data_IF_179797817418
#
_entry.id   IF_179797817418
#
_cell.length_a   1.000
_cell.length_b   1.000
_cell.length_c   1.000
_cell.angle_alpha   90.00
_cell.angle_beta   90.00
_cell.angle_gamma   90.00
#
_symmetry.space_group_name_H-M   'P 1'
#
loop_
_entity.id
_entity.type
_entity.pdbx_description
1 polymer ?
#
# COMPACT_ATOMS: atom_id res chain seq x y z
N UNK A 1 -39.54 14.32 37.40
CA UNK A 1 -38.25 15.32 36.98
C UNK A 1 -37.42 14.71 36.05
N UNK A 2 -36.84 15.14 35.55
CA UNK A 2 -36.21 14.77 34.45
C UNK A 2 -34.55 14.88 35.19
N UNK A 3 -34.18 13.44 35.37
CA UNK A 3 -32.87 13.47 35.52
C UNK A 3 -31.94 14.16 34.97
N UNK A 4 -30.86 15.52 35.86
CA UNK A 4 -30.17 16.27 34.86
C UNK A 4 -28.62 15.12 35.14
N UNK A 5 -28.53 14.40 34.27
CA UNK A 5 -27.24 13.12 34.15
C UNK A 5 -26.04 14.48 34.09
N UNK A 6 -25.19 15.28 35.15
CA UNK A 6 -24.43 15.96 34.74
C UNK A 6 -23.70 15.85 34.08
N UNK A 7 -23.16 16.65 33.30
CA UNK A 7 -21.63 16.95 32.16
C UNK A 7 -20.51 16.18 32.16
N UNK A 8 -20.36 15.06 33.25
CA UNK A 8 -19.36 14.48 33.16
C UNK A 8 -19.67 12.90 32.48
N UNK A 9 -20.50 12.78 31.96
CA UNK A 9 -21.13 11.29 31.65
C UNK A 9 -21.57 11.30 29.85
N UNK A 10 -21.45 12.57 29.13
CA UNK A 10 -21.60 12.41 27.70
C UNK A 10 -20.70 13.39 27.60
N UNK A 11 -19.81 12.17 26.43
CA UNK A 11 -19.20 12.94 25.48
C UNK A 11 -19.77 14.24 24.62
N UNK A 12 -18.83 15.02 24.29
CA UNK A 12 -19.44 16.46 23.79
C UNK A 12 -20.29 16.24 22.63
N UNK A 13 -20.39 14.96 22.40
CA UNK A 13 -21.04 14.31 20.43
C UNK A 13 -22.52 13.91 20.79
N UNK A 14 -23.32 14.04 22.15
CA UNK A 14 -24.54 14.41 22.29
C UNK A 14 -25.40 15.24 21.98
N UNK A 15 -25.19 15.33 21.01
CA UNK A 15 -26.52 16.17 19.96
C UNK A 15 -27.72 15.75 20.03
N UNK A 16 -28.54 16.40 21.39
CA UNK A 16 -29.92 16.44 21.47
C UNK A 16 -30.90 15.55 20.06
N UNK A 17 -30.82 14.80 20.41
CA UNK A 17 -31.99 13.74 18.82
C UNK A 17 -33.32 14.35 19.30
N UNK A 18 -33.97 15.63 18.29
CA UNK A 18 -34.73 15.74 18.05
C UNK A 18 -36.31 14.89 18.30
N UNK A 19 -37.07 15.64 19.03
CA UNK A 19 -38.12 14.54 19.61
C UNK A 19 -37.79 13.25 20.16
N UNK A 20 -37.15 13.39 20.75
CA UNK A 20 -36.51 11.85 22.13
C UNK A 20 -36.40 12.34 22.89
N UNK A 21 -36.97 11.81 24.13
CA UNK A 21 -36.16 12.36 25.95
C UNK A 21 -36.06 10.98 26.32
N UNK A 22 -34.93 11.01 26.91
CA UNK A 22 -33.99 9.93 27.66
C UNK A 22 -34.90 10.12 29.42
N UNK A 23 -35.50 8.75 29.37
CA UNK A 23 -36.08 8.54 31.07
C UNK A 23 -35.01 7.62 31.89
N UNK A 24 -34.27 7.13 31.65
CA UNK A 24 -33.11 6.50 32.26
C UNK A 24 -31.51 5.83 31.56
N UNK A 25 -31.25 5.50 31.99
CA UNK A 25 -29.67 4.45 32.41
C UNK A 25 -29.46 4.05 33.26
N UNK A 26 -29.57 2.40 32.64
CA UNK A 26 -29.33 1.19 32.87
C UNK A 26 -28.03 0.79 33.09
N UNK A 27 -27.40 0.45 33.65
CA UNK A 27 -25.91 -1.27 33.81
C UNK A 27 -26.16 -2.13 34.38
N UNK A 28 -26.93 -3.46 33.81
CA UNK A 28 -27.46 -4.38 33.86
C UNK A 28 -26.89 -5.55 32.98
N UNK A 29 -25.83 -6.27 33.71
CA UNK A 29 -25.36 -7.59 32.69
C UNK A 29 -24.26 -7.25 32.18
N UNK A 30 -23.70 -6.62 32.24
CA UNK A 30 -22.22 -5.82 31.46
C UNK A 30 -22.73 -5.05 30.04
N UNK A 31 -24.36 -4.87 30.37
CA UNK A 31 -24.84 -4.30 29.04
C UNK A 31 -25.07 -2.50 29.67
N UNK A 32 -25.09 -1.69 28.62
CA UNK A 32 -25.73 -0.04 29.40
C UNK A 32 -27.37 -0.14 28.36
N UNK A 33 -28.44 0.10 28.88
CA UNK A 33 -29.67 0.76 28.18
C UNK A 33 -29.69 1.99 28.31
N UNK A 34 -30.11 2.66 27.67
CA UNK A 34 -30.94 3.73 27.21
C UNK A 34 -32.23 3.70 27.34
N UNK A 35 -32.71 4.05 28.27
CA UNK A 35 -34.46 4.23 27.98
C UNK A 35 -35.00 5.04 27.32
N UNK A 36 -35.85 5.36 26.46
CA UNK A 36 -35.90 6.70 25.70
C UNK A 36 -37.02 6.69 25.53
N UNK A 37 -37.78 7.45 25.06
CA UNK A 37 -39.23 8.06 24.37
C UNK A 37 -39.31 9.05 23.73
N UNK A 38 -40.13 8.21 22.57
CA UNK A 38 -40.43 9.40 21.32
C UNK A 38 -41.51 10.38 21.67
N UNK A 39 -41.57 11.98 21.43
CA UNK A 39 -41.92 12.54 21.63
C UNK A 39 -43.28 13.18 20.59
N UNK A 40 -44.42 13.05 20.26
CA UNK A 40 -45.23 13.64 19.45
C UNK A 40 -44.77 14.56 18.73
N UNK A 41 -44.23 14.58 17.16
CA UNK A 41 -43.99 15.55 16.67
C UNK A 41 -44.88 16.12 15.39
N UNK A 42 -45.32 17.16 15.59
CA UNK A 42 -46.88 17.96 15.09
C UNK A 42 -46.65 17.96 13.50
N UNK A 43 -44.96 17.65 13.18
CA UNK A 43 -44.76 17.88 11.58
C UNK A 43 -45.04 16.62 10.47
N UNK A 44 -45.50 15.77 11.51
CA UNK A 44 -45.76 14.10 10.74
C UNK A 44 -46.58 14.36 9.63
N UNK A 45 -46.37 13.56 8.58
CA UNK A 45 -47.65 13.20 7.76
C UNK A 45 -47.63 11.90 7.42
N UNK A 46 -48.43 11.36 6.95
CA UNK A 46 -48.89 10.35 6.30
C UNK A 46 -47.96 9.58 5.25
N UNK A 47 -46.72 8.59 5.38
CA UNK A 47 -45.91 8.72 4.09
C UNK A 47 -47.03 7.99 2.82
N UNK A 48 -47.69 7.15 2.55
CA UNK A 48 -48.87 7.09 1.69
C UNK A 48 -49.75 7.86 1.34
N UNK A 49 -50.41 8.49 2.25
CA UNK A 49 -51.28 9.91 1.04
C UNK A 49 -50.93 11.22 1.69
N UNK A 50 -49.90 11.33 2.13
CA UNK A 50 -49.47 12.63 2.55
C UNK A 50 -50.49 13.69 3.78
N UNK A 51 -51.39 12.97 4.03
CA UNK A 51 -52.71 13.36 5.20
C UNK A 51 -51.87 14.28 6.56
N UNK A 52 -52.26 14.31 7.23
CA UNK A 52 -51.66 14.98 8.49
C UNK A 52 -52.76 14.43 9.57
N UNK A 53 -54.17 14.33 9.53
CA UNK A 53 -55.04 13.90 10.29
C UNK A 53 -54.82 11.94 10.91
N UNK A 54 -53.97 12.44 11.70
CA UNK A 54 -52.75 11.48 12.56
C UNK A 54 -53.89 11.35 14.02
N UNK A 55 -54.11 9.93 14.17
CA UNK A 55 -54.17 9.13 15.73
C UNK A 55 -53.32 8.38 16.14
N UNK A 56 -52.92 8.41 17.43
CA UNK A 56 -52.24 7.20 18.35
C UNK A 56 -52.30 6.09 18.26
N UNK A 57 -52.20 5.22 17.20
CA UNK A 57 -52.51 3.98 17.62
C UNK A 57 -51.58 2.93 18.33
N UNK A 58 -50.33 3.43 18.62
CA UNK A 58 -49.99 2.16 19.62
C UNK A 58 -48.47 2.96 20.07
N UNK A 59 -47.91 2.17 20.97
CA UNK A 59 -46.19 2.43 21.19
C UNK A 59 -45.72 1.22 20.94
N UNK A 60 -44.37 1.25 19.96
CA UNK A 60 -43.69 0.14 19.76
C UNK A 60 -42.39 -0.04 20.14
N UNK A 61 -41.84 -0.90 21.05
CA UNK A 61 -40.51 -1.02 21.82
C UNK A 61 -39.96 -1.33 20.84
N UNK A 62 -38.82 -0.55 20.06
CA UNK A 62 -37.35 -1.08 19.60
C UNK A 62 -36.10 -0.96 19.99
N UNK A 63 -35.24 -2.26 20.23
CA UNK A 63 -34.20 -2.13 21.10
C UNK A 63 -32.93 -1.77 19.55
N UNK A 64 -32.40 -0.69 19.79
CA UNK A 64 -31.54 -0.11 18.79
C UNK A 64 -29.86 -0.22 19.30
N UNK A 65 -28.95 -1.12 18.40
CA UNK A 65 -27.54 -1.15 19.16
C UNK A 65 -27.02 -0.08 18.85
N UNK A 66 -26.23 0.85 19.72
CA UNK A 66 -25.64 1.93 19.82
C UNK A 66 -24.12 2.11 20.77
N UNK A 67 -22.90 3.25 20.21
CA UNK A 67 -21.98 3.21 20.36
C UNK A 67 -21.33 2.43 21.75
N UNK A 68 -20.48 1.53 21.81
CA UNK A 68 -20.28 1.18 23.11
C UNK A 68 -20.11 2.11 24.07
N UNK A 69 -20.55 2.25 25.53
CA UNK A 69 -20.09 3.41 26.43
C UNK A 69 -18.51 2.24 27.37
N UNK A 70 -17.79 2.61 27.81
CA UNK A 70 -16.74 2.42 28.25
C UNK A 70 -16.30 0.67 27.73
N UNK A 71 -16.50 0.41 26.57
CA UNK A 71 -16.24 -0.91 26.08
C UNK A 71 -17.17 -1.72 26.22
N UNK A 72 -18.35 -1.01 27.20
CA UNK A 72 -19.47 -2.44 27.37
C UNK A 72 -20.52 -2.15 26.13
N UNK A 73 -21.33 -2.75 25.73
CA UNK A 73 -22.39 -3.03 24.69
C UNK A 73 -23.54 -1.87 25.04
N UNK A 74 -23.88 -1.03 24.16
CA UNK A 74 -24.96 -0.42 24.65
C UNK A 74 -26.21 -0.40 23.86
N UNK A 75 -27.70 0.06 24.03
CA UNK A 75 -28.55 -0.45 23.48
C UNK A 75 -29.60 0.98 23.94
N UNK A 76 -30.12 1.10 22.67
CA UNK A 76 -31.19 2.03 22.57
C UNK A 76 -32.43 1.57 23.15
N UNK A 77 -33.50 1.02 24.10
CA UNK A 77 -34.47 1.20 24.14
C UNK A 77 -35.54 2.15 24.12
N UNK A 78 -35.81 2.28 22.54
CA UNK A 78 -36.80 3.36 22.04
C UNK A 78 -38.17 3.25 21.95
N UNK A 79 -38.96 3.33 23.03
CA UNK A 79 -40.55 3.79 23.03
C UNK A 79 -41.10 4.89 21.63
N UNK A 80 -41.19 4.17 20.65
CA UNK A 80 -41.66 4.79 19.39
C UNK A 80 -43.22 4.80 19.09
N UNK A 81 -43.69 6.32 18.48
CA UNK A 81 -44.83 6.64 18.61
C UNK A 81 -45.15 5.62 17.24
N UNK A 82 -46.34 5.03 17.22
CA UNK A 82 -47.06 4.36 16.28
C UNK A 82 -48.39 4.88 15.55
N UNK A 83 -48.44 5.60 14.76
CA UNK A 83 -49.84 6.21 14.26
C UNK A 83 -50.70 5.30 12.88
N UNK A 84 -51.80 5.57 13.50
CA UNK A 84 -53.11 5.54 11.72
C UNK A 84 -53.18 6.86 11.29
N UNK A 85 -53.21 6.97 10.41
CA UNK A 85 -53.73 7.77 9.14
C UNK A 85 -55.40 7.68 9.17
N UNK A 86 -56.01 8.54 9.70
CA UNK A 86 -57.73 8.88 9.53
C UNK A 86 -58.01 8.71 7.73
N UNK A 87 -57.38 9.03 7.11
CA UNK A 87 -57.63 9.25 5.32
C UNK A 87 -57.18 7.99 4.54
N UNK A 88 -55.79 7.38 4.99
CA UNK A 88 -55.75 5.73 4.13
C UNK A 88 -55.62 4.88 5.06
N UNK A 89 -56.04 4.89 6.16
CA UNK A 89 -56.31 4.08 7.21
C UNK A 89 -54.70 2.92 7.60
N UNK A 90 -53.75 3.57 6.66
CA UNK A 90 -52.36 2.68 6.85
C UNK A 90 -51.69 2.81 8.60
N UNK A 91 -51.07 2.00 8.67
CA UNK A 91 -50.62 2.58 10.47
C UNK A 91 -48.95 2.58 9.62
N UNK A 92 -48.11 3.52 10.58
CA UNK A 92 -46.63 3.60 10.09
C UNK A 92 -45.93 4.19 11.57
N UNK A 93 -44.52 4.04 11.84
CA UNK A 93 -44.38 4.53 13.36
C UNK A 93 -43.32 5.84 12.99
N UNK A 94 -43.60 6.46 13.40
CA UNK A 94 -43.11 7.98 13.57
C UNK A 94 -41.38 7.69 13.28
N UNK A 95 -41.22 8.71 12.07
CA UNK A 95 -39.94 9.04 11.62
C UNK A 95 -38.59 9.60 12.64
N UNK A 96 -37.67 8.93 12.95
CA UNK A 96 -36.54 9.10 14.15
C UNK A 96 -35.11 9.37 13.27
N UNK A 97 -34.39 10.54 13.67
CA UNK A 97 -33.04 10.77 12.34
C UNK A 97 -32.24 9.89 12.64
N UNK A 98 -31.67 9.20 14.06
CA UNK A 98 -30.64 8.59 14.14
C UNK A 98 -30.58 7.19 14.31
N UNK A 99 -31.64 6.95 13.33
CA UNK A 99 -31.66 4.99 12.91
C UNK A 99 -32.41 5.22 11.63
N UNK A 100 -32.28 4.41 10.45
CA UNK A 100 -32.55 4.39 9.38
C UNK A 100 -33.65 3.08 8.95
N UNK A 101 -34.69 3.67 8.75
CA UNK A 101 -35.77 2.71 8.50
C UNK A 101 -35.23 0.99 7.91
N UNK A 102 -36.05 0.26 9.16
CA UNK A 102 -35.66 -1.13 9.10
C UNK A 102 -34.27 -1.88 9.67
N UNK A 103 -33.83 -0.86 10.42
CA UNK A 103 -32.36 -1.08 10.39
C UNK A 103 -33.02 -1.18 12.16
N UNK A 104 -31.75 -1.59 13.20
CA UNK A 104 -31.73 -1.95 14.08
C UNK A 104 -30.28 -1.50 14.84
N UNK A 105 -29.75 -0.64 13.97
CA UNK A 105 -28.12 0.51 14.36
C UNK A 105 -28.48 1.75 14.05
N UNK A 106 -28.13 1.93 15.40
CA UNK A 106 -28.63 3.73 15.44
C UNK A 106 -26.79 4.37 13.99
N UNK A 107 -27.02 5.84 13.72
CA UNK A 107 -25.87 6.03 12.55
C UNK A 107 -24.98 6.05 13.07
N UNK A 108 -24.70 6.34 14.36
CA UNK A 108 -23.43 6.54 15.08
C UNK A 108 -23.03 5.54 14.84
N UNK A 109 -23.21 4.70 15.18
CA UNK A 109 -22.62 3.08 15.34
C UNK A 109 -21.88 2.96 14.27
N UNK A 110 -22.97 3.09 13.17
CA UNK A 110 -22.30 2.69 11.52
C UNK A 110 -21.15 3.79 11.14
N UNK A 111 -21.24 4.92 11.70
CA UNK A 111 -19.91 6.19 11.35
C UNK A 111 -18.85 5.12 12.23
N UNK A 112 -19.09 5.03 13.30
CA UNK A 112 -17.90 4.58 14.26
C UNK A 112 -17.33 2.81 14.25
N UNK A 113 -18.14 2.07 13.23
CA UNK A 113 -17.51 1.40 12.32
C UNK A 113 -16.83 1.62 11.49
N UNK A 114 -17.24 2.66 10.71
CA UNK A 114 -16.16 2.78 9.37
C UNK A 114 -15.13 3.30 10.06
N UNK A 115 -15.00 4.43 10.43
CA UNK A 115 -13.95 5.48 11.18
C UNK A 115 -13.07 3.98 11.98
N UNK A 116 -13.49 3.09 12.54
CA UNK A 116 -12.71 2.00 13.14
C UNK A 116 -11.53 1.36 12.44
N UNK A 117 -12.52 1.29 11.16
CA UNK A 117 -12.30 -0.04 9.81
C UNK A 117 -11.29 1.05 9.01
N UNK A 118 -10.52 2.23 9.71
CA UNK A 118 -9.74 3.18 8.91
C UNK A 118 -8.34 2.80 9.40
N UNK A 119 -8.37 2.20 10.62
CA UNK A 119 -7.23 1.95 11.19
C UNK A 119 -6.43 0.46 10.27
N UNK A 120 -5.26 0.16 10.94
CA UNK A 120 -4.93 -1.10 10.25
C UNK A 120 -5.46 -2.30 11.36
N UNK A 121 -6.56 -3.27 11.19
CA UNK A 121 -6.98 -4.08 11.82
C UNK A 121 -8.18 -4.57 11.53
N UNK A 122 -8.28 -5.92 11.74
CA UNK A 122 -9.42 -6.80 10.80
C UNK A 122 -10.42 -6.36 11.13
N UNK A 123 -11.80 -6.71 10.33
CA UNK A 123 -13.05 -6.73 10.42
C UNK A 123 -13.63 -7.40 12.22
N UNK A 124 -12.57 -9.00 12.69
CA UNK A 124 -12.70 -8.93 13.61
C UNK A 124 -12.76 -7.86 14.64
N UNK A 125 -11.48 -7.66 14.45
CA UNK A 125 -10.95 -6.47 15.59
C UNK A 125 -11.76 -5.53 15.64
N UNK A 126 -12.64 -4.96 14.34
CA UNK A 126 -13.60 -3.99 14.61
C UNK A 126 -15.01 -4.38 15.39
N UNK A 127 -14.84 -5.87 14.89
CA UNK A 127 -16.28 -6.07 15.33
C UNK A 127 -16.65 -6.29 17.18
N UNK A 128 -15.16 -6.71 17.59
CA UNK A 128 -14.60 -6.58 19.10
C UNK A 128 -14.86 -5.30 19.96
N UNK A 129 -14.66 -4.29 18.93
CA UNK A 129 -13.90 -2.84 19.67
C UNK A 129 -15.98 -2.45 19.83
N UNK A 130 -16.66 -2.52 18.50
CA UNK A 130 -18.20 -2.07 18.43
C UNK A 130 -18.94 -2.51 18.91
N UNK A 131 -18.80 -4.19 19.69
CA UNK A 131 -19.83 -5.07 19.98
C UNK A 131 -20.96 -5.47 18.78
N UNK A 132 -20.51 -5.23 17.98
CA UNK A 132 -21.45 -5.86 16.72
C UNK A 132 -20.39 -7.17 15.74
N UNK A 133 -21.51 -7.97 14.72
CA UNK A 133 -20.85 -9.09 14.55
C UNK A 133 -19.85 -8.73 13.19
N UNK A 134 -18.85 -9.77 13.04
CA UNK A 134 -17.94 -9.59 11.97
C UNK A 134 -18.75 -9.60 9.98
N UNK A 135 -20.54 -10.06 10.78
CA UNK A 135 -20.47 -9.55 9.42
C UNK A 135 -21.58 -8.28 9.07
N UNK A 136 -22.13 -7.93 9.78
CA UNK A 136 -22.45 -6.28 10.07
C UNK A 136 -21.34 -5.81 9.57
N UNK A 137 -20.05 -5.43 10.44
CA UNK A 137 -19.02 -4.39 10.37
C UNK A 137 -18.95 -4.49 8.69
N UNK A 138 -18.64 -6.14 8.11
CA UNK A 138 -18.46 -6.16 6.86
C UNK A 138 -19.24 -5.65 5.44
N UNK A 139 -20.50 -6.21 5.95
CA UNK A 139 -21.96 -5.44 5.11
C UNK A 139 -21.36 -3.55 5.51
N UNK A 140 -21.62 -3.10 6.52
CA UNK A 140 -21.86 -1.91 6.33
C UNK A 140 -20.80 -1.00 5.74
N UNK A 141 -19.19 -2.07 6.02
CA UNK A 141 -17.95 -1.33 5.33
C UNK A 141 -18.53 -1.50 3.75
N UNK A 142 -18.68 -2.48 3.43
CA UNK A 142 -19.17 -3.11 1.75
C UNK A 142 -20.33 -1.92 1.52
N UNK A 143 -21.48 -1.32 2.18
CA UNK A 143 -21.84 -0.54 1.70
C UNK A 143 -21.73 1.29 1.42
N UNK A 144 -20.42 1.47 1.93
CA UNK A 144 -19.41 2.50 2.26
C UNK A 144 -18.32 2.64 0.86
N UNK A 145 -18.19 1.52 0.19
CA UNK A 145 -17.05 1.26 -1.03
C UNK A 145 -17.73 1.83 -2.26
N UNK A 146 -17.08 3.28 -2.60
CA UNK A 146 -17.03 4.11 -3.59
C UNK A 146 -16.23 3.48 -4.26
N UNK A 147 -16.83 3.61 -5.62
CA UNK A 147 -15.74 3.37 -7.13
C UNK A 147 -14.78 4.77 -6.97
N UNK A 148 -14.56 5.40 -6.35
CA UNK A 148 -13.67 6.51 -6.38
C UNK A 148 -12.40 6.46 -5.91
N UNK A 149 -11.27 6.65 -6.76
CA UNK A 149 -10.10 6.96 -7.30
C UNK A 149 -9.42 8.17 -6.77
N UNK A 150 -8.58 8.91 -6.31
CA UNK A 150 -7.94 9.63 -6.24
C UNK A 150 -7.12 10.08 -7.63
N UNK A 151 -7.39 11.65 -7.77
CA UNK A 151 -7.09 12.42 -9.51
C UNK A 151 -5.28 11.74 -9.04
N UNK A 152 -4.76 12.07 -10.32
CA UNK A 152 -3.75 11.57 -10.88
C UNK A 152 -2.90 12.94 -10.54
N UNK A 153 -1.85 12.38 -10.05
CA UNK A 153 -0.32 13.89 -9.31
C UNK A 153 0.40 13.99 -10.00
N UNK A 154 1.01 15.06 -10.62
CA UNK A 154 2.00 15.77 -10.72
C UNK A 154 3.29 14.21 -11.53
N UNK A 155 3.41 13.61 -10.26
CA UNK A 155 4.65 12.46 -10.29
C UNK A 155 3.78 11.09 -9.69
N UNK A 156 3.85 10.29 -10.59
CA UNK A 156 2.91 9.41 -10.30
C UNK A 156 4.27 7.93 -10.31
N UNK A 157 3.74 7.09 -8.98
CA UNK A 157 4.74 5.99 -8.74
C UNK A 157 3.70 4.72 -9.47
N UNK A 158 4.42 3.92 -9.72
CA UNK A 158 3.67 2.38 -10.46
C UNK A 158 4.39 1.83 -10.12
N UNK A 159 3.91 0.59 -9.44
CA UNK A 159 4.80 -1.04 -8.98
C UNK A 159 3.95 -1.92 -8.82
N UNK A 160 4.08 -2.78 -8.64
CA UNK A 160 3.45 -4.05 -8.01
C UNK A 160 3.76 -4.79 -6.80
N UNK A 161 2.69 -5.25 -6.20
CA UNK A 161 3.03 -6.33 -5.05
C UNK A 161 2.14 -7.95 -5.05
N UNK A 162 2.73 -8.92 -4.06
CA UNK A 162 1.86 -10.03 -4.56
C UNK A 162 0.74 -9.82 -3.65
N UNK A 163 -0.33 -10.27 -4.55
CA UNK A 163 -1.51 -9.93 -4.40
C UNK A 163 -2.62 -11.26 -3.93
N UNK A 164 -2.40 -12.15 -4.60
CA UNK A 164 -2.71 -13.32 -5.38
C UNK A 164 -4.95 -12.86 -5.45
N UNK A 165 -4.67 -12.65 -6.37
CA UNK A 165 -6.43 -11.98 -6.91
C UNK A 165 -6.85 -12.64 -7.97
N UNK A 166 -8.11 -12.79 -8.04
CA UNK A 166 -8.81 -13.60 -9.42
C UNK A 166 -8.35 -13.51 -10.90
N UNK A 167 -7.53 -11.97 -11.19
CA UNK A 167 -7.00 -11.35 -12.27
C UNK A 167 -5.68 -11.62 -11.99
N UNK A 168 -4.92 -12.40 -11.25
CA UNK A 168 -3.29 -13.26 -11.22
C UNK A 168 -2.57 -12.88 -9.92
N UNK A 169 -1.61 -13.08 -9.79
CA UNK A 169 -0.61 -13.46 -8.38
C UNK A 169 -0.05 -11.76 -8.20
N UNK A 170 -0.38 -11.06 -8.93
CA UNK A 170 0.26 -9.75 -8.70
C UNK A 170 -0.63 -8.61 -8.87
N UNK A 171 -1.29 -7.36 -7.49
CA UNK A 171 -1.86 -6.36 -7.95
C UNK A 171 -1.06 -5.57 -8.22
N UNK A 172 -1.30 -4.36 -9.21
CA UNK A 172 -0.79 -2.99 -9.24
C UNK A 172 -0.94 -1.94 -8.08
N UNK A 173 -0.11 -0.88 -7.77
CA UNK A 173 -0.21 -0.03 -6.48
C UNK A 173 0.12 1.14 -7.93
N UNK A 174 -0.64 2.47 -7.68
CA UNK A 174 -0.76 3.58 -8.01
C UNK A 174 -0.31 4.59 -7.27
N UNK A 175 0.48 5.35 -6.45
CA UNK A 175 0.96 6.16 -5.59
C UNK A 175 1.49 7.78 -5.98
N UNK A 176 1.27 8.38 -5.24
CA UNK A 176 1.89 9.78 -5.48
C UNK A 176 3.04 10.17 -4.19
N UNK A 177 4.41 10.30 -4.51
CA UNK A 177 5.19 10.15 -4.04
C UNK A 177 5.18 11.46 -3.20
N UNK A 178 5.19 12.33 -3.36
CA UNK A 178 5.10 13.52 -3.22
C UNK A 178 4.57 13.85 -1.94
N UNK A 179 3.02 13.45 -1.75
CA UNK A 179 1.73 13.48 -0.79
C UNK A 179 1.92 12.39 0.30
N UNK A 180 2.57 10.91 -0.04
CA UNK A 180 2.38 9.68 0.31
C UNK A 180 1.48 8.88 0.49
N UNK A 181 0.38 9.35 -0.53
CA UNK A 181 -0.92 8.95 -1.13
C UNK A 181 -0.96 7.84 -1.98
N UNK A 182 -1.72 6.27 -1.75
CA UNK A 182 -2.02 5.70 -2.47
C UNK A 182 -3.04 5.90 -3.39
N UNK A 183 -2.60 6.55 -4.87
CA UNK A 183 -3.98 7.02 -5.87
C UNK A 183 -5.25 5.62 -6.00
N UNK A 184 -4.55 4.59 -6.48
CA UNK A 184 -5.20 3.57 -6.58
C UNK A 184 -4.55 1.90 -7.01
N UNK A 185 -5.22 1.25 -6.78
CA UNK A 185 -4.83 -0.49 -6.98
C UNK A 185 -5.54 -0.99 -7.83
N UNK A 186 -5.08 -1.85 -8.39
CA UNK A 186 -5.73 -2.33 -9.66
C UNK A 186 -5.50 -3.82 -9.28
N UNK A 187 -5.94 -5.27 -9.94
CA UNK A 187 -6.57 -6.19 -9.52
C UNK A 187 -5.51 -6.76 -10.07
N UNK A 188 -4.22 -5.96 -11.12
CA UNK A 188 -3.46 -7.24 -11.70
C UNK A 188 -2.70 -5.93 -12.95
N UNK A 189 -1.01 -6.55 -13.05
CA UNK A 189 -0.34 -5.61 -13.69
C UNK A 189 -0.42 -6.11 -15.36
N UNK A 190 -1.10 -6.69 -15.93
CA UNK A 190 -1.05 -6.93 -17.16
C UNK A 190 -1.47 -6.04 -17.88
N UNK A 191 -0.98 -5.80 -19.31
CA UNK A 191 -1.12 -4.85 -20.34
C UNK A 191 -2.54 -4.29 -19.73
N UNK A 192 -3.15 -5.26 -20.70
CA UNK A 192 -4.73 -4.87 -20.63
C UNK A 192 -5.74 -4.01 -19.31
N UNK A 193 -5.40 -4.15 -18.33
CA UNK A 193 -5.66 -4.05 -17.37
C UNK A 193 -5.26 -2.70 -17.12
N UNK A 194 -3.55 -2.37 -17.54
CA UNK A 194 -3.36 -1.17 -16.54
C UNK A 194 -3.59 -0.24 -17.89
N UNK A 195 -3.59 -0.77 -19.32
CA UNK A 195 -3.92 0.26 -20.16
C UNK A 195 -5.65 0.33 -20.50
N UNK A 196 -6.81 -0.35 -19.99
CA UNK A 196 -8.03 -0.06 -19.97
C UNK A 196 -8.23 0.86 -18.69
N UNK A 197 -7.66 1.02 -17.54
CA UNK A 197 -8.06 1.53 -16.31
C UNK A 197 -7.54 3.07 -16.89
N UNK A 198 -6.05 3.63 -17.30
CA UNK A 198 -5.47 4.55 -17.42
C UNK A 198 -6.55 5.11 -18.38
N UNK A 199 -6.87 4.28 -19.77
CA UNK A 199 -7.57 4.69 -20.55
C UNK A 199 -8.87 5.62 -20.35
N UNK A 200 -9.55 4.94 -19.20
CA UNK A 200 -10.86 5.80 -18.44
C UNK A 200 -10.94 6.98 -17.76
N UNK A 201 -9.45 7.15 -17.70
CA UNK A 201 -9.29 8.26 -16.67
C UNK A 201 -8.93 9.41 -18.12
N UNK A 202 -9.68 11.04 -17.62
CA UNK A 202 -9.80 11.81 -18.42
C UNK A 202 -8.13 12.20 -19.05
N UNK A 203 -8.54 12.78 -20.60
CA UNK A 203 -7.18 12.57 -21.22
C UNK A 203 -6.52 13.95 -20.85
N UNK A 204 -6.83 15.07 -19.95
CA UNK A 204 -6.47 16.79 -19.51
C UNK A 204 -6.29 15.68 -18.23
N UNK A 205 -6.55 15.27 -17.32
CA UNK A 205 -5.79 14.48 -16.10
C UNK A 205 -4.76 13.88 -16.61
N UNK A 206 -4.61 12.66 -16.97
CA UNK A 206 -3.21 12.23 -17.75
C UNK A 206 -2.66 12.96 -18.43
N UNK A 207 -2.54 13.74 -19.09
CA UNK A 207 -1.44 15.17 -19.85
C UNK A 207 -0.66 16.02 -18.52
N UNK A 208 -1.85 15.88 -17.56
CA UNK A 208 -1.11 16.83 -16.37
C UNK A 208 0.03 16.65 -15.57
N UNK A 209 0.41 14.56 -15.65
CA UNK A 209 1.19 14.10 -15.20
C UNK A 209 2.86 14.40 -16.11
N UNK A 210 3.48 15.28 -15.04
CA UNK A 210 4.79 15.03 -15.65
C UNK A 210 6.03 14.29 -15.71
N UNK A 211 5.65 12.94 -14.50
CA UNK A 211 6.74 12.10 -14.38
C UNK A 211 5.81 10.75 -14.13
N UNK A 212 6.54 9.82 -14.80
CA UNK A 212 5.55 8.20 -14.28
C UNK A 212 7.30 7.91 -13.85
N UNK A 213 7.14 7.02 -12.54
CA UNK A 213 7.95 6.64 -12.13
C UNK A 213 7.44 4.95 -12.41
N UNK A 214 8.41 3.97 -13.05
CA UNK A 214 8.04 2.67 -13.14
C UNK A 214 9.37 1.65 -12.57
N UNK A 215 9.05 0.21 -12.83
CA UNK A 215 10.33 -0.75 -13.02
C UNK A 215 10.31 -0.76 -14.61
N UNK A 216 11.32 -1.69 -14.76
CA UNK A 216 11.63 -2.50 -16.06
C UNK A 216 10.83 -3.20 -16.62
N UNK A 217 9.31 -2.71 -17.09
CA UNK A 217 8.49 -3.70 -17.66
C UNK A 217 7.96 -3.42 -19.10
N UNK A 218 8.14 -3.84 -19.77
CA UNK A 218 7.18 -3.58 -20.69
C UNK A 218 5.84 -3.11 -21.25
N UNK A 219 4.91 -3.39 -20.21
CA UNK A 219 3.37 -3.05 -20.27
C UNK A 219 3.62 -1.53 -19.96
N UNK A 220 4.19 -1.31 -19.03
CA UNK A 220 4.68 0.29 -18.31
C UNK A 220 4.56 1.21 -19.36
N UNK A 221 6.07 0.66 -19.92
CA UNK A 221 6.51 1.83 -20.98
C UNK A 221 5.93 1.44 -22.24
N UNK A 222 5.17 0.53 -22.51
CA UNK A 222 3.41 0.78 -23.69
C UNK A 222 2.45 1.91 -22.92
N UNK A 223 2.49 1.72 -21.84
CA UNK A 223 1.02 2.41 -21.20
C UNK A 223 1.87 3.97 -21.22
N UNK A 224 2.70 4.09 -20.54
CA UNK A 224 3.40 5.33 -20.76
C UNK A 224 3.60 5.87 -22.07
N UNK A 225 4.01 5.52 -22.88
CA UNK A 225 4.15 5.99 -24.08
C UNK A 225 2.87 6.43 -25.18
N UNK A 226 1.84 6.16 -24.81
CA UNK A 226 0.10 5.21 -25.31
C UNK A 226 -0.38 6.90 -24.44
N UNK A 227 -0.44 6.48 -23.36
CA UNK A 227 -1.64 7.41 -22.39
C UNK A 227 -1.06 8.74 -21.70
N UNK A 228 0.18 8.53 -21.76
CA UNK A 228 0.98 9.82 -20.88
C UNK A 228 2.32 10.69 -21.75
N UNK A 229 1.63 10.51 -23.29
CA UNK A 229 2.20 11.60 -24.01
C UNK A 229 3.27 12.70 -23.73
N UNK A 230 2.93 13.96 -22.53
CA UNK A 230 3.07 14.48 -21.66
C UNK A 230 4.53 14.60 -20.98
N UNK A 231 4.27 12.86 -20.54
CA UNK A 231 5.56 12.51 -19.11
C UNK A 231 6.56 11.72 -19.42
N UNK A 232 7.77 12.56 -18.69
CA UNK A 232 8.83 12.08 -18.73
C UNK A 232 9.17 10.30 -17.89
N UNK A 233 9.09 9.12 -18.83
CA UNK A 233 9.07 8.09 -18.31
C UNK A 233 10.55 8.16 -17.42
N UNK A 234 10.32 7.77 -16.18
CA UNK A 234 11.48 7.17 -15.08
C UNK A 234 11.40 5.77 -15.07
N UNK A 235 13.13 5.18 -15.21
CA UNK A 235 12.69 3.61 -14.63
C UNK A 235 13.40 4.13 -13.29
N UNK A 236 12.88 3.53 -12.16
CA UNK A 236 13.70 3.13 -11.25
C UNK A 236 15.32 3.12 -11.03
N UNK A 237 16.19 3.38 -10.25
CA UNK A 237 17.36 2.96 -10.07
C UNK A 237 17.18 2.02 -9.07
N UNK A 238 16.90 1.38 -8.13
CA UNK A 238 17.24 0.40 -7.48
C UNK A 238 16.96 -1.07 -8.53
N UNK A 239 16.11 -1.23 -9.78
CA UNK A 239 15.83 -1.73 -10.20
C UNK A 239 16.93 -1.76 -11.43
N UNK A 240 16.94 -0.88 -12.12
CA UNK A 240 18.21 -0.92 -13.03
C UNK A 240 19.75 -1.49 -12.53
N UNK A 241 20.02 -1.05 -11.32
CA UNK A 241 21.24 -1.67 -10.55
C UNK A 241 21.41 -2.87 -9.58
N UNK A 242 20.15 -3.62 -9.64
CA UNK A 242 19.43 -4.97 -9.36
C UNK A 242 20.21 -5.65 -10.40
N UNK A 243 19.96 -5.35 -11.51
CA UNK A 243 19.83 -6.37 -12.64
C UNK A 243 22.01 -6.72 -12.66
N UNK A 244 22.62 -5.87 -12.42
CA UNK A 244 23.83 -5.69 -12.92
C UNK A 244 24.33 -6.48 -11.53
N UNK A 245 24.02 -6.32 -10.37
CA UNK A 245 24.40 -7.00 -8.68
C UNK A 245 23.74 -8.54 -8.92
N UNK A 246 22.68 -8.35 -10.27
CA UNK A 246 22.76 -9.99 -10.11
C UNK A 246 23.21 -10.86 -10.88
N UNK A 247 23.54 -9.76 -12.29
CA UNK A 247 24.30 -10.52 -12.96
C UNK A 247 26.05 -11.01 -12.15
N UNK A 248 26.34 -9.89 -12.02
CA UNK A 248 27.76 -10.19 -11.20
C UNK A 248 27.58 -11.53 -9.92
N UNK A 249 26.72 -11.59 -9.57
CA UNK A 249 26.47 -13.00 -7.71
C UNK A 249 25.84 -13.97 -8.83
N UNK A 250 25.35 -13.92 -10.09
CA UNK A 250 25.54 -15.16 -11.25
C UNK A 250 26.76 -15.48 -11.08
N UNK A 251 27.65 -14.72 -11.76
CA UNK A 251 29.00 -15.01 -12.04
C UNK A 251 29.77 -15.43 -11.37
N UNK A 252 30.10 -14.88 -10.17
CA UNK A 252 29.94 -15.47 -8.61
C UNK A 252 30.01 -16.96 -8.39
N UNK A 253 28.91 -17.00 -8.80
CA UNK A 253 28.25 -18.74 -8.22
C UNK A 253 28.61 -19.89 -9.03
N UNK A 254 28.59 -18.87 -10.75
CA UNK A 254 29.15 -19.58 -11.85
C UNK A 254 31.08 -20.62 -11.42
N UNK A 255 31.53 -19.25 -10.92
CA UNK A 255 33.04 -19.62 -10.94
C UNK A 255 32.94 -20.28 -9.20
N UNK A 256 32.52 -20.45 -8.52
CA UNK A 256 32.27 -21.34 -7.36
C UNK A 256 31.86 -22.98 -7.78
N UNK A 257 30.88 -22.75 -8.39
CA UNK A 257 30.45 -24.04 -8.67
C UNK A 257 31.16 -25.18 -9.85
N UNK A 258 31.74 -24.21 -10.61
CA UNK A 258 32.99 -24.38 -11.65
C UNK A 258 33.95 -25.21 -10.61
N UNK A 259 34.73 -24.84 -9.78
CA UNK A 259 35.65 -25.45 -8.95
C UNK A 259 35.21 -26.36 -8.20
N UNK A 260 34.24 -26.25 -7.59
CA UNK A 260 33.86 -27.82 -7.19
C UNK A 260 33.07 -28.92 -7.75
N UNK A 261 32.67 -28.48 -9.02
CA UNK A 261 32.03 -29.42 -9.48
C UNK A 261 33.57 -29.95 -10.69
N UNK A 262 34.61 -29.42 -10.42
CA UNK A 262 36.00 -30.27 -10.72
C UNK A 262 36.46 -30.79 -10.61
N UNK A 263 35.83 -31.46 -9.13
CA UNK A 263 36.50 -31.78 -8.21
C UNK A 263 37.99 -32.06 -7.46
N UNK A 264 38.59 -30.78 -8.21
CA UNK A 264 39.87 -30.64 -7.63
C UNK A 264 40.25 -30.88 -5.72
N UNK A 265 41.46 -31.33 -5.83
CA UNK A 265 42.47 -31.94 -4.83
C UNK A 265 42.94 -30.42 -3.84
N UNK A 266 42.75 -29.73 -4.90
CA UNK A 266 43.91 -28.28 -4.79
C UNK A 266 43.37 -27.59 -3.43
N UNK A 267 43.29 -27.53 -2.14
CA UNK A 267 42.88 -26.93 -0.80
C UNK A 267 43.04 -25.31 -1.28
N UNK A 268 43.66 -24.96 -1.68
CA UNK A 268 43.45 -22.89 -2.55
C UNK A 268 42.28 -22.96 -3.06
N UNK A 269 41.80 -23.61 -4.09
CA UNK A 269 40.78 -23.85 -4.77
C UNK A 269 39.72 -24.04 -4.17
N UNK A 270 39.52 -24.47 -3.12
CA UNK A 270 38.97 -24.97 -2.37
C UNK A 270 38.30 -24.10 -1.76
N UNK A 271 39.33 -23.41 -1.17
CA UNK A 271 39.20 -22.32 0.18
C UNK A 271 38.72 -21.38 -0.79
N UNK A 272 39.04 -20.91 -1.84
CA UNK A 272 38.81 -19.79 -2.69
C UNK A 272 37.48 -19.86 -3.15
N UNK A 273 36.49 -21.09 -3.03
CA UNK A 273 35.65 -21.19 -3.48
C UNK A 273 34.35 -21.16 -2.05
N UNK A 274 35.39 -21.71 -0.47
CA UNK A 274 34.42 -21.22 0.16
C UNK A 274 34.17 -19.63 0.64
N UNK A 275 35.38 -19.04 0.70
CA UNK A 275 35.21 -17.39 0.49
C UNK A 275 34.35 -16.94 -0.17
N UNK A 276 33.99 -17.59 -1.48
CA UNK A 276 32.95 -16.48 -2.56
C UNK A 276 31.60 -16.98 -1.84
N UNK A 277 31.64 -18.49 -1.16
CA UNK A 277 30.14 -18.19 -0.93
C UNK A 277 29.95 -17.53 0.72
N UNK A 278 31.04 -17.63 1.60
CA UNK A 278 30.58 -16.92 2.99
C UNK A 278 30.38 -15.70 3.04
N UNK A 279 31.29 -14.90 1.91
CA UNK A 279 31.21 -13.42 2.22
C UNK A 279 30.50 -12.43 1.40
N UNK A 280 29.65 -13.05 0.23
CA UNK A 280 28.89 -12.77 -0.75
C UNK A 280 28.02 -11.60 -0.77
N UNK A 281 27.57 -11.32 0.47
CA UNK A 281 27.24 -10.02 0.97
C UNK A 281 28.02 -8.62 0.33
N UNK A 282 29.30 -8.76 0.91
CA UNK A 282 30.53 -7.71 0.83
C UNK A 282 30.58 -7.28 -0.20
N UNK A 283 31.17 -8.68 -1.15
CA UNK A 283 31.38 -8.68 -2.67
C UNK A 283 30.52 -7.92 -3.16
N UNK A 284 28.93 -8.42 -3.55
CA UNK A 284 28.02 -7.38 -3.64
C UNK A 284 28.22 -6.01 -3.40
N UNK A 285 28.40 -5.62 -2.13
CA UNK A 285 28.14 -3.55 -1.76
C UNK A 285 28.92 -2.69 -2.28
N UNK A 286 28.43 -2.14 -2.24
CA UNK A 286 28.50 -0.85 -3.31
C UNK A 286 29.56 -0.09 -2.38
N UNK A 287 31.24 -0.16 -2.68
CA UNK A 287 31.98 0.96 -2.04
C UNK A 287 32.11 2.19 -2.71
N UNK A 288 31.06 3.09 -3.12
CA UNK A 288 31.02 4.21 -2.83
C UNK A 288 29.48 4.45 -1.84
N UNK A 289 29.06 3.65 -1.06
CA UNK A 289 27.92 3.99 -0.40
C UNK A 289 28.21 5.05 0.83
N UNK A 290 28.09 5.83 1.45
CA UNK A 290 28.26 6.52 2.73
C UNK A 290 28.42 5.29 3.50
N UNK A 291 28.32 3.96 3.96
CA UNK A 291 28.10 3.30 4.53
C UNK A 291 29.48 1.85 4.00
N UNK A 292 30.31 2.78 3.57
CA UNK A 292 31.40 1.88 2.93
C UNK A 292 32.71 2.05 4.10
N UNK A 293 32.52 2.68 5.36
CA UNK A 293 33.32 2.74 6.23
C UNK A 293 33.70 1.00 7.07
N UNK A 294 32.61 0.29 7.09
CA UNK A 294 32.66 -1.15 7.38
C UNK A 294 33.33 -1.91 6.46
N UNK A 295 34.52 -1.34 5.53
CA UNK A 295 35.27 -2.03 4.69
C UNK A 295 36.58 -2.48 5.47
N UNK A 296 36.40 -1.55 6.54
CA UNK A 296 37.76 -1.67 7.34
C UNK A 296 37.53 -2.68 8.58
N UNK A 297 36.54 -3.28 8.61
CA UNK A 297 36.24 -3.86 10.29
C UNK A 297 36.59 -5.30 9.77
N UNK A 298 37.28 -5.78 11.19
CA UNK A 298 37.41 -7.08 11.26
C UNK A 298 36.84 -7.74 11.16
N UNK A 299 36.90 -8.64 10.20
CA UNK A 299 36.48 -10.05 9.89
C UNK A 299 36.26 -11.42 10.60
N UNK A 300 37.46 -11.79 10.73
CA UNK A 300 37.55 -13.05 11.58
C UNK A 300 39.33 -13.55 11.35
N UNK A 301 39.75 -13.88 12.46
CA UNK A 301 41.29 -14.77 12.42
C UNK A 301 40.98 -16.05 11.57
N UNK A 302 41.33 -16.22 10.76
CA UNK A 302 41.88 -17.13 9.59
C UNK A 302 43.30 -17.69 9.28
N UNK A 303 43.23 -18.68 8.98
CA UNK A 303 44.74 -19.38 8.85
C UNK A 303 45.49 -18.37 6.99
N UNK A 304 44.45 -17.93 6.70
CA UNK A 304 44.87 -17.05 5.58
C UNK A 304 45.02 -15.10 5.41
N UNK A 305 45.09 -15.00 6.74
CA UNK A 305 45.38 -13.76 6.73
C UNK A 305 44.21 -12.64 6.23
N UNK A 306 42.78 -13.08 6.09
CA UNK A 306 41.88 -12.56 6.20
C UNK A 306 40.73 -11.42 7.31
N UNK A 307 41.70 -10.40 7.28
CA UNK A 307 41.42 -9.84 8.74
C UNK A 307 40.17 -8.66 8.46
N UNK A 308 40.02 -8.62 7.25
CA UNK A 308 39.01 -7.02 6.70
C UNK A 308 38.22 -7.43 5.34
N UNK A 309 37.22 -7.05 5.84
CA UNK A 309 36.62 -7.12 4.13
C UNK A 309 37.18 -6.63 3.13
N UNK A 310 37.88 -5.81 3.23
CA UNK A 310 38.95 -4.74 2.06
C UNK A 310 40.05 -6.35 1.84
N UNK A 311 40.45 -7.15 2.64
CA UNK A 311 41.64 -8.11 2.32
C UNK A 311 40.65 -9.08 1.89
N UNK A 312 39.63 -9.31 2.05
CA UNK A 312 38.66 -10.70 1.47
C UNK A 312 38.23 -10.27 0.20
N UNK A 313 37.88 -8.77 -0.01
CA UNK A 313 37.56 -8.47 -1.40
C UNK A 313 39.03 -8.39 -2.29
N UNK A 314 39.95 -8.16 -2.15
CA UNK A 314 41.78 -7.84 -2.52
C UNK A 314 41.84 -9.61 -2.65
N UNK A 315 41.57 -10.85 -2.14
CA UNK A 315 41.98 -12.23 -2.36
C UNK A 315 41.37 -12.46 -3.12
N UNK A 316 39.71 -12.34 -3.13
CA UNK A 316 39.02 -12.78 -4.39
C UNK A 316 39.19 -12.00 -5.55
N UNK A 317 39.57 -10.86 -5.86
CA UNK A 317 39.94 -10.15 -7.01
C UNK A 317 41.37 -10.91 -7.44
N UNK A 318 41.98 -10.70 -6.72
CA UNK A 318 43.65 -11.16 -7.11
C UNK A 318 43.73 -12.81 -7.48
N UNK A 319 43.02 -13.64 -6.98
CA UNK A 319 43.10 -14.95 -7.65
C UNK A 319 42.10 -15.81 -8.59
N UNK A 320 41.08 -14.94 -8.69
CA UNK A 320 40.13 -15.18 -10.27
C UNK A 320 40.50 -13.82 -11.15
N UNK A 321 40.86 -13.77 -12.45
CA UNK A 321 41.06 -12.59 -13.77
C UNK A 321 39.45 -12.45 -14.22
N UNK A 322 38.64 -13.60 -14.15
CA UNK A 322 36.85 -13.38 -14.94
C UNK A 322 36.17 -12.54 -13.37
N UNK A 323 36.27 -13.14 -12.37
CA UNK A 323 35.76 -12.71 -11.05
C UNK A 323 36.56 -11.01 -10.88
N UNK A 324 37.82 -10.53 -11.15
CA UNK A 324 38.00 -8.88 -11.27
C UNK A 324 37.09 -8.68 -11.85
N UNK A 325 37.21 -8.75 -12.94
CA UNK A 325 36.75 -8.07 -14.24
C UNK A 325 34.71 -8.01 -13.88
N UNK A 326 34.22 -8.67 -13.64
CA UNK A 326 32.96 -8.69 -12.97
C UNK A 326 32.81 -7.74 -11.70
N UNK A 327 34.01 -8.13 -10.95
CA UNK A 327 33.60 -7.05 -9.84
C UNK A 327 33.80 -5.65 -10.36
N UNK A 328 34.63 -5.60 -11.22
CA UNK A 328 35.12 -4.33 -11.69
C UNK A 328 34.01 -3.56 -11.99
N UNK A 329 33.14 -3.96 -13.37
CA UNK A 329 31.89 -3.88 -13.61
C UNK A 329 30.79 -3.52 -12.70
N UNK A 330 30.49 -4.09 -11.57
CA UNK A 330 30.07 -3.89 -10.77
C UNK A 330 30.23 -2.17 -9.82
N UNK A 331 31.87 -2.18 -9.54
CA UNK A 331 31.47 -1.00 -8.82
C UNK A 331 32.17 0.28 -9.51
N UNK A 332 31.94 -0.31 -10.86
CA UNK A 332 32.14 0.96 -11.89
C UNK A 332 30.49 1.27 -12.23
N UNK A 333 29.54 0.66 -12.41
CA UNK A 333 28.13 1.00 -12.62
C UNK A 333 27.60 1.76 -11.22
N UNK A 334 27.93 0.60 -9.88
CA UNK A 334 27.83 1.76 -8.76
C UNK A 334 28.34 3.57 -8.70
N UNK A 335 29.18 3.30 -9.33
CA UNK A 335 30.35 5.01 -9.68
C UNK A 335 29.32 5.71 -10.71
N UNK A 336 29.11 5.50 -11.58
CA UNK A 336 27.99 5.67 -13.01
C UNK A 336 26.69 5.92 -12.09
N UNK A 337 26.07 5.33 -11.67
CA UNK A 337 24.72 5.26 -11.03
C UNK A 337 24.93 7.01 -9.34
N UNK A 338 26.33 6.85 -8.74
CA UNK A 338 26.05 7.83 -7.84
C UNK A 338 26.61 8.95 -8.56
N UNK A 339 27.79 9.19 -9.00
CA UNK A 339 28.39 10.34 -9.85
C UNK A 339 27.89 10.75 -10.94
N UNK A 340 26.90 10.33 -11.87
CA UNK A 340 26.56 10.90 -13.42
C UNK A 340 25.93 11.97 -12.96
N UNK A 341 25.14 12.80 -13.70
CA UNK A 341 24.72 14.27 -13.79
C UNK A 341 23.33 13.43 -15.55
N UNK A 342 22.04 14.18 -15.11
CA UNK A 342 21.52 14.02 -16.27
C UNK A 342 22.44 14.05 -17.55
N UNK A 343 22.97 14.46 -17.84
CA UNK A 343 24.16 15.52 -19.28
C UNK A 343 24.68 14.16 -19.38
N UNK A 344 25.76 13.53 -18.29
CA UNK A 344 26.68 12.21 -19.02
C UNK A 344 26.30 10.97 -18.76
N UNK A 345 25.11 10.56 -18.22
CA UNK A 345 24.26 9.27 -17.91
C UNK A 345 24.64 8.32 -18.88
N UNK A 346 23.59 8.76 -20.39
CA UNK A 346 24.11 8.28 -21.21
C UNK A 346 25.50 7.58 -21.87
N UNK A 347 26.24 8.47 -21.66
CA UNK A 347 27.55 8.60 -22.22
C UNK A 347 28.41 6.90 -21.30
N UNK A 348 28.07 7.62 -20.24
CA UNK A 348 28.80 6.66 -19.31
C UNK A 348 27.96 5.08 -19.18
N UNK A 349 26.79 5.01 -19.53
CA UNK A 349 26.13 3.58 -19.12
C UNK A 349 26.24 3.13 -20.40
N UNK A 350 26.47 4.28 -21.85
CA UNK A 350 26.89 3.25 -22.90
C UNK A 350 28.47 2.61 -23.02
N UNK A 351 29.55 3.48 -22.40
CA UNK A 351 30.45 3.21 -22.07
C UNK A 351 31.03 2.22 -21.55
N UNK A 352 30.07 1.51 -20.26
CA UNK A 352 30.15 0.87 -19.73
C UNK A 352 29.26 -0.47 -20.40
N UNK A 353 28.46 -0.94 -21.24
CA UNK A 353 27.65 -1.56 -21.95
C UNK A 353 29.32 -2.12 -23.07
N UNK A 354 29.83 -0.90 -23.59
CA UNK A 354 30.80 -1.15 -24.75
C UNK A 354 31.61 -1.98 -23.73
N UNK A 355 32.25 -1.70 -22.93
CA UNK A 355 33.11 -2.48 -21.76
C UNK A 355 32.66 -4.00 -21.75
N UNK A 356 31.15 -4.29 -21.25
CA UNK A 356 31.06 -5.21 -20.72
C UNK A 356 30.97 -6.09 -22.51
N UNK A 357 30.81 -5.70 -23.42
CA UNK A 357 30.67 -6.24 -24.89
C UNK A 357 31.75 -6.97 -25.36
N UNK A 358 33.13 -5.97 -24.90
CA UNK A 358 34.82 -6.00 -25.62
C UNK A 358 35.41 -6.92 -24.52
N UNK A 359 34.60 -7.52 -23.02
CA UNK A 359 35.05 -7.99 -22.47
C UNK A 359 36.02 -9.24 -22.81
N UNK A 360 36.75 -10.24 -22.57
CA UNK A 360 37.97 -11.16 -22.80
C UNK A 360 37.21 -12.05 -22.21
N UNK A 361 36.15 -12.28 -21.24
CA UNK A 361 35.43 -13.29 -20.43
C UNK A 361 34.26 -13.19 -21.04
N UNK A 362 33.86 -14.25 -21.14
CA UNK A 362 32.00 -14.47 -21.47
C UNK A 362 31.34 -14.48 -20.46
N UNK A 363 30.70 -12.97 -19.92
CA UNK A 363 30.43 -12.44 -18.71
C UNK A 363 28.43 -12.58 -19.54
N UNK A 364 27.94 -13.57 -19.54
CA UNK A 364 26.76 -14.11 -20.07
C UNK A 364 25.42 -13.38 -19.49
N UNK A 365 25.91 -13.37 -18.14
CA UNK A 365 24.90 -12.45 -17.34
C UNK A 365 24.88 -11.14 -17.57
N UNK A 366 26.30 -10.24 -17.37
CA UNK A 366 26.42 -8.82 -17.80
C UNK A 366 25.84 -8.72 -19.59
N UNK A 367 26.15 -9.31 -20.44
CA UNK A 367 26.09 -9.03 -21.76
C UNK A 367 24.14 -8.89 -21.89
N UNK A 368 23.52 -10.01 -21.37
CA UNK A 368 21.98 -9.76 -20.55
C UNK A 368 21.73 -8.03 -20.51
N UNK A 369 22.34 -8.02 -19.16
CA UNK A 369 22.24 -6.69 -18.81
C UNK A 369 22.34 -5.48 -19.24
N UNK A 370 24.09 -5.66 -20.59
CA UNK A 370 24.07 -4.37 -20.85
C UNK A 370 22.79 -4.21 -22.05
N UNK A 371 22.37 -5.30 -22.90
CA UNK A 371 21.33 -5.34 -23.97
C UNK A 371 19.63 -4.73 -23.38
N UNK A 372 19.92 -4.97 -21.99
CA UNK A 372 18.62 -4.55 -21.06
C UNK A 372 18.88 -2.77 -21.24
N UNK A 373 20.21 -2.16 -20.53
CA UNK A 373 20.21 -1.54 -20.28
C UNK A 373 19.99 -0.14 -21.83
N UNK A 374 20.69 -0.55 -23.05
CA UNK A 374 20.37 -0.41 -23.96
C UNK A 374 19.19 -0.08 -24.76
N UNK A 375 18.10 -0.75 -24.58
CA UNK A 375 16.86 -1.29 -24.92
C UNK A 375 16.34 -0.19 -23.83
N UNK A 376 16.89 0.22 -22.65
CA UNK A 376 15.72 0.99 -21.67
C UNK A 376 16.71 2.17 -21.51
N UNK A 377 17.65 2.71 -22.41
CA UNK A 377 18.26 3.87 -21.88
C UNK A 377 18.01 4.94 -21.90
N UNK A 378 16.68 5.45 -22.64
CA UNK A 378 16.12 7.00 -22.35
C UNK A 378 15.51 6.67 -20.67
N UNK A 379 14.97 5.68 -20.43
CA UNK A 379 14.19 5.57 -18.65
C UNK A 379 15.34 5.42 -17.84
N UNK A 380 15.96 4.49 -18.33
CA UNK A 380 17.49 4.92 -17.19
C UNK A 380 17.73 6.12 -17.21
N UNK A 381 18.10 6.97 -18.01
CA UNK A 381 18.74 8.24 -18.37
C UNK A 381 18.01 9.45 -17.29
N UNK A 382 16.96 9.03 -17.59
CA UNK A 382 15.56 9.86 -16.81
C UNK A 382 16.00 9.66 -15.54
N UNK A 383 16.43 8.44 -14.64
CA UNK A 383 16.45 8.60 -13.56
C UNK A 383 17.28 9.30 -12.97
N UNK A 384 17.95 9.94 -13.76
CA UNK A 384 19.31 11.59 -13.11
C UNK A 384 18.84 12.63 -13.37
N UNK A 385 17.60 12.40 -13.83
CA UNK A 385 16.74 14.29 -13.67
C UNK A 385 16.70 14.21 -12.22
N UNK A 386 16.94 15.76 -11.87
CA UNK A 386 16.52 16.29 -10.33
C UNK A 386 15.26 17.14 -10.55
N UNK A 387 14.19 17.21 -9.66
CA UNK A 387 12.66 17.69 -10.35
C UNK A 387 13.25 18.77 -9.61
N UNK A 388 12.60 19.84 -10.43
CA UNK A 388 13.10 21.32 -10.27
C UNK A 388 12.22 22.04 -9.15
N UNK A 389 11.02 21.15 -8.94
CA UNK A 389 10.35 21.68 -7.16
C UNK A 389 11.25 20.79 -6.07
N UNK A 390 11.28 19.79 -6.06
CA UNK A 390 11.66 18.96 -5.10
C UNK A 390 13.10 18.95 -4.76
N UNK A 391 13.84 19.12 -5.87
CA UNK A 391 15.73 19.07 -5.86
C UNK A 391 15.89 18.56 -5.61
N UNK A 392 15.13 17.14 -5.47
CA UNK A 392 16.20 15.41 -5.59
C UNK A 392 15.75 14.78 -6.28
N UNK A 393 16.44 13.50 -6.78
CA UNK A 393 15.74 12.96 -7.81
C UNK A 393 14.96 12.01 -7.39
N UNK A 394 13.82 11.90 -8.54
CA UNK A 394 13.05 10.84 -8.30
C UNK A 394 12.94 9.42 -8.54
N UNK A 395 12.73 8.88 -7.36
CA UNK A 395 12.53 7.43 -7.07
C UNK A 395 11.23 6.52 -6.67
N UNK A 396 11.43 5.03 -6.84
CA UNK A 396 10.32 4.82 -6.33
C UNK A 396 10.16 4.09 -5.16
N UNK A 397 11.30 4.52 -4.02
CA UNK A 397 11.45 4.16 -2.91
C UNK A 397 10.13 4.35 -1.88
N UNK A 398 9.48 5.45 -1.86
CA UNK A 398 8.06 5.76 -1.27
C UNK A 398 7.26 4.23 -1.46
N UNK A 399 6.89 3.44 -2.91
CA UNK A 399 6.10 2.85 -3.56
C UNK A 399 6.39 1.55 -2.44
N UNK A 400 8.04 1.10 -1.90
CA UNK A 400 8.39 -0.24 -1.52
C UNK A 400 7.76 0.30 0.33
N UNK A 401 7.59 0.79 0.72
CA UNK A 401 7.09 1.13 2.11
C UNK A 401 5.57 0.90 1.66
N UNK A 402 4.88 1.47 0.73
CA UNK A 402 3.35 1.15 0.53
C UNK A 402 2.79 -0.42 -0.08
N UNK A 403 3.68 -1.12 -0.69
CA UNK A 403 4.00 -2.41 -0.61
C UNK A 403 3.90 -3.24 0.04
N UNK A 404 5.02 -2.99 1.34
CA UNK A 404 4.79 -3.88 2.22
C UNK A 404 3.43 -3.09 3.62
N UNK A 405 3.03 -1.88 3.07
CA UNK A 405 1.35 -2.19 4.32
C UNK A 405 0.42 -2.62 3.62
N UNK A 406 0.51 -2.64 2.11
CA UNK A 406 -0.77 -3.44 1.40
C UNK A 406 -0.58 -5.07 1.76
N UNK A 407 0.67 -5.39 1.91
CA UNK A 407 1.25 -7.10 2.53
C UNK A 407 0.62 -7.22 3.88
N UNK A 408 0.92 -5.71 4.44
CA UNK A 408 0.19 -5.90 6.36
C UNK A 408 -1.43 -6.20 6.06
N UNK A 409 -1.89 -5.45 5.72
CA UNK A 409 -3.61 -5.04 5.54
C UNK A 409 -4.01 -6.10 5.14
N UNK A 410 -3.41 -7.15 3.69
CA UNK A 410 -3.95 -8.14 3.53
C UNK A 410 -3.58 -9.52 4.58
N UNK A 411 -2.65 -9.69 5.55
CA UNK A 411 -2.07 -10.28 6.51
C UNK A 411 -3.19 -10.32 7.70
N UNK A 412 -3.57 -8.96 8.13
CA UNK A 412 -4.54 -8.72 9.25
C UNK A 412 -5.83 -9.03 9.21
N UNK A 413 -6.28 -8.85 7.58
CA UNK A 413 -7.09 -9.33 6.79
C UNK A 413 -7.87 -10.90 7.16
N UNK A 414 -6.35 -11.97 7.36
CA UNK A 414 -6.79 -13.46 6.62
C UNK A 414 -6.80 -13.66 5.10
N UNK A 415 -6.68 -12.38 4.11
CA UNK A 415 -6.97 -12.45 3.05
C UNK A 415 -8.25 -11.66 2.72
N UNK A 416 -8.82 -11.34 1.40
CA UNK A 416 -9.78 -10.65 0.83
C UNK A 416 -10.36 -11.75 -0.49
N UNK A 417 -11.68 -12.07 -0.12
CA UNK A 417 -12.40 -13.05 -0.97
C UNK A 417 -12.51 -11.61 -2.46
N UNK A 418 -12.65 -10.50 -1.87
CA UNK A 418 -13.58 -9.49 -2.41
C UNK A 418 -12.14 -8.56 -2.58
N UNK A 419 -11.87 -8.66 -4.10
CA UNK A 419 -10.81 -7.58 -4.25
C UNK A 419 -11.32 -5.81 -4.22
N UNK A 420 -12.61 -5.43 -4.31
CA UNK A 420 -12.87 -4.20 -3.98
C UNK A 420 -12.76 -3.73 -2.51
N UNK A 421 -13.57 -4.88 -1.44
CA UNK A 421 -12.83 -4.49 -0.29
C UNK A 421 -11.59 -4.03 0.33
N UNK A 422 -10.74 -4.79 -0.55
CA UNK A 422 -9.08 -5.31 -0.13
C UNK A 422 -8.56 -3.37 -0.22
N UNK A 423 -9.21 -3.39 -1.83
CA UNK A 423 -8.82 -2.06 -2.60
C UNK A 423 -9.09 -0.77 -1.81
N UNK A 424 -10.22 -0.80 -1.54
CA UNK A 424 -11.29 0.22 -0.43
C UNK A 424 -10.28 0.57 0.58
N UNK A 425 -10.33 -0.88 1.60
CA UNK A 425 -9.25 -1.02 2.47
C UNK A 425 -8.14 -0.03 2.74
N UNK A 426 -6.95 -0.78 1.74
CA UNK A 426 -5.69 0.14 1.56
C UNK A 426 -5.97 1.11 1.74
N UNK A 427 -6.51 1.75 0.24
CA UNK A 427 -7.07 3.30 0.15
C UNK A 427 -7.71 4.05 1.17
N UNK A 428 -8.64 3.67 2.34
CA UNK A 428 -8.87 4.22 2.87
C UNK A 428 -8.21 4.58 4.42
N UNK A 429 -7.12 2.97 4.45
CA UNK A 429 -6.15 3.33 5.39
C UNK A 429 -5.19 3.66 5.65
N UNK A 430 -4.60 4.05 4.17
CA UNK A 430 -3.76 5.10 4.21
C UNK A 430 -3.65 6.36 3.88
N UNK A 431 -4.92 6.94 2.92
CA UNK A 431 -4.82 8.21 3.21
C UNK A 431 -5.96 8.85 4.16
N UNK A 432 -5.54 8.78 5.25
CA UNK A 432 -6.02 9.42 6.68
C UNK A 432 -6.06 11.12 6.31
N UNK A 433 -6.79 11.44 5.78
CA UNK A 433 -6.45 13.10 6.42
C UNK A 433 -5.44 13.54 7.66
N UNK A 434 -4.45 13.91 7.44
CA UNK A 434 -4.10 14.42 8.56
C UNK A 434 -5.20 15.52 8.68
N UNK A 435 -6.20 15.41 10.09
CA UNK A 435 -6.37 16.39 10.89
C UNK A 435 -5.60 16.66 11.32
#
# INVERSE_FOLDING_TARGET
KPINLGHNFVHDDWQPVKNITITKLDFINNTYKILANQIRDSSTTCPKCGGNALTKNSDNIRQIKHIPINGFPCFIILKQIRYKCTYCFSTFNQHTSFINKGCNLSNRIKENILNESKYKQSFKDVSIRTNVSQTTVSNEFKKNIHSYRCHLSRIICIDEFKASTIAGKYALIIGNPESGQILDILPSRLHDYIYHYFNTIDKTERLSVEYVITDLFESYRSVCKNLFRNSIHIVDRFHWIRLATEAFNKTRISIMNNIIKSKTSDKEMLYYASVLKKYYKFLLANTYSKEAWYFDQQVFHNSHGLTTYQTVIEYCVNNNREFEEAYLLLQELYKIARFSSFGNARENLLGWCKKVETSEFILSEFKKTALTYKSWIKGIVNSFIIDSVTHTRLTNGFIEGKNNFCKVIKRIGFGYSDFDVFRYKIINSNNKTKN
#
